data_IF_291151211796
#
_entry.id   IF_291151211796
#
_cell.length_a   1.000
_cell.length_b   1.000
_cell.length_c   1.000
_cell.angle_alpha   90.00
_cell.angle_beta   90.00
_cell.angle_gamma   90.00
#
_symmetry.space_group_name_H-M   'P 1'
#
loop_
_entity.id
_entity.type
_entity.pdbx_description
1 polymer ?
#
# COMPACT_ATOMS: atom_id res chain seq x y z
N UNK A 1 -0.15 -2.10 17.83
CA UNK A 1 -1.24 -2.08 17.04
C UNK A 1 -1.35 -1.69 15.62
N UNK A 2 -1.87 -1.55 14.63
CA UNK A 2 -1.67 -1.16 13.26
C UNK A 2 -1.40 0.11 13.02
N UNK A 3 0.12 0.15 12.44
CA UNK A 3 0.62 2.07 12.39
C UNK A 3 0.24 2.98 11.20
N UNK A 4 -0.52 4.18 11.73
CA UNK A 4 -1.02 4.68 10.71
C UNK A 4 -0.78 5.93 10.87
N UNK A 5 -0.72 6.71 9.96
CA UNK A 5 -1.04 8.76 10.14
C UNK A 5 -1.58 9.08 11.77
N UNK A 6 -1.23 9.86 11.77
CA UNK A 6 -1.82 10.06 12.96
C UNK A 6 -1.52 11.89 13.31
N UNK A 7 -2.71 12.94 13.29
CA UNK A 7 -4.24 12.51 13.63
C UNK A 7 -4.71 12.08 12.67
N UNK A 8 -5.52 11.07 12.36
CA UNK A 8 -6.66 10.83 11.11
C UNK A 8 -7.12 11.46 10.53
N UNK A 9 -7.28 11.65 9.60
CA UNK A 9 -8.06 12.63 8.54
C UNK A 9 -9.03 12.37 8.09
N UNK A 10 -10.50 13.17 7.45
CA UNK A 10 -11.54 12.74 7.50
C UNK A 10 -12.10 12.14 6.43
N UNK A 11 -11.22 11.38 5.40
CA UNK A 11 -11.61 10.95 4.18
C UNK A 11 -10.76 9.81 4.24
N UNK A 12 -10.07 9.46 5.14
CA UNK A 12 -8.80 8.59 4.46
C UNK A 12 -8.24 7.90 6.16
N UNK A 13 -7.60 6.86 5.83
CA UNK A 13 -7.03 6.36 6.78
C UNK A 13 -5.68 5.97 5.85
N UNK A 14 -4.90 6.48 6.07
CA UNK A 14 -3.34 5.91 5.77
C UNK A 14 -2.33 5.20 6.49
N UNK A 15 -2.27 3.71 6.66
CA UNK A 15 -1.27 2.93 6.85
C UNK A 15 -0.19 3.41 6.50
N UNK A 16 0.62 2.95 7.40
CA UNK A 16 2.15 3.40 7.32
C UNK A 16 2.66 1.81 7.10
N UNK A 17 3.01 1.33 5.69
CA UNK A 17 3.50 0.57 5.36
C UNK A 17 5.17 -0.30 5.95
N UNK A 18 5.44 1.15 5.71
CA UNK A 18 7.59 0.41 6.49
C UNK A 18 7.44 0.16 7.44
N UNK A 19 6.46 0.57 8.41
CA UNK A 19 5.78 -0.25 9.68
C UNK A 19 4.96 -1.46 10.16
N UNK A 20 4.86 -1.58 8.74
CA UNK A 20 3.62 -2.84 8.80
C UNK A 20 4.96 -3.67 7.92
N UNK A 21 5.56 -3.16 7.27
CA UNK A 21 6.51 -4.53 6.86
C UNK A 21 7.61 -3.74 6.60
N UNK A 22 8.50 -3.94 7.83
CA UNK A 22 9.81 -2.94 7.99
C UNK A 22 10.99 -3.86 7.12
N UNK A 23 11.02 -5.12 6.63
CA UNK A 23 11.93 -5.96 6.56
C UNK A 23 12.04 -6.53 5.30
N UNK A 24 11.06 -5.65 4.73
CA UNK A 24 10.97 -5.45 3.15
C UNK A 24 11.51 -4.50 2.27
N UNK A 25 12.32 -4.87 1.32
CA UNK A 25 13.11 -4.22 0.78
C UNK A 25 12.24 -3.15 -0.16
N UNK A 26 12.68 -1.71 -0.27
CA UNK A 26 12.26 0.06 -0.86
C UNK A 26 11.75 -0.76 -2.17
N UNK A 27 12.77 -1.16 -2.68
CA UNK A 27 12.90 -1.60 -4.15
C UNK A 27 11.61 -2.52 -4.78
N UNK A 28 10.91 -3.24 -3.53
CA UNK A 28 9.87 -4.32 -3.75
C UNK A 28 8.66 -3.77 -3.29
N UNK A 29 8.53 -2.18 -3.78
CA UNK A 29 7.38 -1.41 -3.27
C UNK A 29 6.66 -2.18 -2.23
N UNK A 30 7.01 -1.83 -0.68
CA UNK A 30 6.10 -1.71 -0.05
C UNK A 30 4.83 -1.47 0.59
N UNK A 31 4.47 0.18 0.31
CA UNK A 31 3.00 -0.10 0.38
C UNK A 31 2.20 -0.85 -0.74
N UNK A 32 2.42 -0.95 -2.28
CA UNK A 32 1.82 -1.64 -2.81
C UNK A 32 2.35 -3.10 -2.44
N UNK A 33 2.83 -4.07 -1.97
CA UNK A 33 2.65 -5.07 -1.38
C UNK A 33 1.83 -5.07 -0.12
N UNK A 34 1.48 -4.30 0.84
CA UNK A 34 0.43 -4.14 1.32
C UNK A 34 -0.84 -4.05 0.98
N UNK A 35 -0.84 -3.29 -0.30
CA UNK A 35 -2.31 -3.07 -0.68
C UNK A 35 -2.63 -4.34 -1.60
N UNK A 36 -1.80 -5.35 -1.75
CA UNK A 36 -2.09 -6.63 -2.32
C UNK A 36 -2.33 -7.36 -1.59
N UNK A 37 -1.65 -7.53 -0.56
CA UNK A 37 -2.40 -8.65 0.61
C UNK A 37 -3.53 -8.11 1.35
N UNK A 38 -3.78 -6.78 1.51
CA UNK A 38 -5.37 -6.42 2.19
C UNK A 38 -6.19 -6.87 1.07
N UNK A 39 -5.92 -6.57 -0.19
CA UNK A 39 -6.75 -7.77 -1.32
C UNK A 39 -7.28 -9.10 -1.09
N UNK A 40 -6.02 -9.77 -1.27
CA UNK A 40 -6.06 -11.02 -1.29
C UNK A 40 -6.53 -11.62 0.33
N UNK A 41 -6.22 -11.14 1.82
CA UNK A 41 -6.90 -11.25 2.97
C UNK A 41 -8.42 -11.40 2.83
N UNK A 42 -8.71 -10.28 1.93
CA UNK A 42 -10.42 -9.61 2.20
C UNK A 42 -11.00 -8.87 1.01
N UNK A 43 -10.54 -9.11 -0.05
CA UNK A 43 -10.88 -8.69 -1.58
C UNK A 43 -11.00 -7.03 -1.09
N UNK A 44 -10.53 -6.12 -0.19
CA UNK A 44 -10.08 -4.43 0.13
C UNK A 44 -9.16 -3.98 -0.91
N UNK A 45 -9.69 -3.00 -1.60
CA UNK A 45 -8.53 -2.32 -2.76
C UNK A 45 -8.45 -1.51 -1.59
N UNK A 46 -7.11 -1.28 -1.43
CA UNK A 46 -6.42 0.31 -1.06
C UNK A 46 -5.88 1.18 -2.30
N UNK A 47 -5.55 1.78 -2.40
CA UNK A 47 -4.29 2.90 -2.66
C UNK A 47 -3.04 3.10 -2.50
N UNK A 48 -2.03 2.47 -3.03
CA UNK A 48 -0.98 2.83 -2.71
C UNK A 48 -0.24 4.64 -2.69
N UNK A 49 0.36 4.54 -2.02
CA UNK A 49 1.29 6.41 -1.66
C UNK A 49 2.45 6.17 -1.68
N UNK A 50 3.07 5.93 -2.36
CA UNK A 50 4.71 5.59 -1.80
C UNK A 50 5.47 5.43 -3.26
N UNK A 51 6.03 4.82 -3.87
CA UNK A 51 7.07 4.67 -4.79
C UNK A 51 7.01 4.14 -6.18
N UNK A 52 5.43 3.87 -6.32
CA UNK A 52 4.97 3.47 -7.46
C UNK A 52 4.11 4.70 -7.66
N UNK A 53 3.13 5.52 -7.21
CA UNK A 53 3.01 6.78 -7.02
C UNK A 53 3.96 8.06 -7.44
N UNK A 54 5.13 8.02 -6.75
CA UNK A 54 6.29 8.75 -6.63
C UNK A 54 6.37 8.92 -8.38
N UNK A 55 6.28 7.88 -9.02
CA UNK A 55 7.05 7.70 -10.45
C UNK A 55 8.67 7.97 -10.62
N UNK A 56 9.05 7.68 -11.89
CA UNK A 56 10.55 7.16 -11.96
C UNK A 56 10.79 9.48 -12.14
N UNK A 57 12.24 9.49 -11.69
CA UNK A 57 13.25 10.84 -11.45
C UNK A 57 12.83 11.48 -13.19
N UNK A 58 13.03 12.16 -13.51
CA UNK A 58 12.73 13.04 -15.17
C UNK A 58 14.28 12.65 -15.48
N UNK A 59 15.21 12.76 -15.21
CA UNK A 59 16.24 12.82 -15.63
C UNK A 59 17.16 11.69 -15.48
N UNK A 60 17.23 10.95 -14.43
CA UNK A 60 18.09 9.58 -13.95
C UNK A 60 16.95 8.19 -14.22
N UNK A 61 15.36 8.58 -14.32
CA UNK A 61 14.95 7.38 -14.38
C UNK A 61 14.96 6.04 -13.52
N UNK A 62 15.79 6.72 -12.40
CA UNK A 62 15.24 5.68 -11.14
C UNK A 62 14.14 5.63 -10.89
N UNK A 63 13.86 5.24 -9.59
CA UNK A 63 12.83 5.24 -8.90
C UNK A 63 13.17 6.14 -7.74
N UNK A 64 11.69 7.13 -7.65
CA UNK A 64 12.10 8.08 -6.06
C UNK A 64 11.35 7.17 -5.08
N UNK A 65 11.97 7.10 -4.15
CA UNK A 65 11.70 6.47 -2.96
C UNK A 65 11.12 7.61 -1.93
N UNK A 66 10.42 7.77 -1.61
CA UNK A 66 9.32 9.11 -1.07
C UNK A 66 9.76 8.30 1.15
N UNK A 67 10.32 9.68 1.34
CA UNK A 67 10.10 9.13 2.89
C UNK A 67 9.00 8.62 3.38
N UNK A 68 6.93 8.95 2.79
CA UNK A 68 6.50 8.51 3.39
C UNK A 68 6.06 7.60 1.88
N UNK A 69 5.57 5.83 2.98
CA UNK A 69 5.14 4.75 2.26
C UNK A 69 4.16 4.50 2.96
N UNK A 70 3.14 4.73 2.47
CA UNK A 70 1.11 5.06 2.54
C UNK A 70 0.77 3.67 1.80
N UNK A 71 -0.49 3.23 2.65
CA UNK A 71 -1.27 2.59 1.65
C UNK A 71 -2.63 3.30 2.29
N UNK A 72 -3.55 4.08 1.54
CA UNK A 72 -4.30 4.74 1.72
C UNK A 72 -6.08 4.14 1.57
N UNK A 73 -6.43 3.98 2.79
CA UNK A 73 -7.54 3.48 2.71
C UNK A 73 -9.11 4.67 2.73
N UNK A 74 -9.23 5.16 1.89
CA UNK A 74 -10.44 6.29 1.19
C UNK A 74 -11.83 5.46 1.64
N UNK A 75 -12.80 6.39 2.53
CA UNK A 75 -14.45 6.27 3.01
C UNK A 75 -14.98 6.50 1.58
N UNK A 76 -15.72 6.51 0.67
CA UNK A 76 -17.13 6.65 0.12
C UNK A 76 -17.92 7.15 0.94
N UNK A 77 -18.46 8.53 1.06
CA UNK A 77 -19.30 8.98 1.64
C UNK A 77 -21.04 8.25 1.64
N UNK A 78 -21.42 8.10 2.79
CA UNK A 78 -22.74 6.90 2.75
C UNK A 78 -22.84 5.52 1.92
N UNK A 79 -21.40 5.03 1.45
CA UNK A 79 -21.39 3.76 1.10
C UNK A 79 -21.70 2.55 1.77
N UNK A 80 -20.50 2.67 2.60
CA UNK A 80 -20.33 1.75 3.81
C UNK A 80 -20.86 2.11 4.85
N UNK A 81 -21.07 0.36 6.10
CA UNK A 81 -21.62 0.67 7.42
C UNK A 81 -20.44 0.17 8.30
N UNK A 82 -20.80 0.23 9.44
CA UNK A 82 -20.05 0.36 10.80
C UNK A 82 -19.15 -1.73 10.12
N UNK A 83 -20.00 -1.88 10.11
CA UNK A 83 -19.73 -3.61 9.61
C UNK A 83 -18.27 -3.68 8.48
N UNK A 84 -18.46 -3.05 7.56
CA UNK A 84 -17.21 -3.04 6.83
C UNK A 84 -16.46 -2.06 7.18
N UNK A 85 -16.52 -1.06 8.11
CA UNK A 85 -15.00 -0.84 9.11
C UNK A 85 -14.72 -1.66 10.24
N UNK A 86 -14.82 -2.51 10.54
CA UNK A 86 -14.51 -4.35 11.14
C UNK A 86 -13.88 -4.70 10.54
N UNK A 87 -14.49 -5.57 9.05
CA UNK A 87 -13.86 -6.18 8.14
C UNK A 87 -12.78 -5.38 7.55
N UNK A 88 -12.67 -4.02 7.54
CA UNK A 88 -11.18 -3.59 7.10
C UNK A 88 -10.01 -3.68 8.10
N UNK A 89 -10.66 -3.32 9.53
CA UNK A 89 -9.99 -3.32 10.83
C UNK A 89 -9.69 -4.70 10.73
N UNK A 90 -10.10 -5.97 11.26
CA UNK A 90 -9.46 -7.32 11.33
C UNK A 90 -8.66 -7.51 10.14
N UNK A 91 -9.03 -7.24 8.98
CA UNK A 91 -7.94 -7.52 7.85
C UNK A 91 -6.69 -7.09 8.12
N UNK A 92 -6.78 -5.19 8.29
CA UNK A 92 -5.13 -4.52 8.75
C UNK A 92 -4.49 -5.31 9.82
N UNK A 93 -5.54 -6.40 10.81
CA UNK A 93 -5.04 -7.37 12.07
C UNK A 93 -4.65 -8.14 11.31
N UNK A 94 -4.68 -8.53 10.88
CA UNK A 94 -4.07 -10.51 10.73
C UNK A 94 -3.22 -10.02 9.85
N UNK A 95 -3.18 -9.21 9.03
CA UNK A 95 -2.06 -8.85 8.12
C UNK A 95 -0.88 -8.41 9.18
N UNK A 96 -0.82 -7.42 9.72
CA UNK A 96 -0.36 -7.13 10.89
C UNK A 96 0.67 -8.28 11.83
N UNK A 97 -0.31 -9.45 12.16
CA UNK A 97 -0.10 -10.45 12.80
C UNK A 97 0.93 -11.49 12.53
N UNK A 98 0.55 -11.47 10.25
CA UNK A 98 1.47 -12.76 10.04
C UNK A 98 2.66 -11.46 9.66
N UNK A 99 3.09 -10.49 9.79
CA UNK A 99 3.91 -9.34 8.76
C UNK A 99 5.13 -10.31 8.52
N UNK A 100 5.70 -11.19 9.20
CA UNK A 100 6.91 -12.19 9.35
C UNK A 100 6.90 -12.45 8.14
N UNK A 101 6.03 -13.25 7.56
CA UNK A 101 5.90 -14.29 6.99
C UNK A 101 5.87 -13.26 5.70
N UNK A 102 5.27 -12.52 5.48
CA UNK A 102 5.64 -11.36 4.10
C UNK A 102 7.26 -10.84 4.01
N UNK A 103 7.95 -11.91 2.99
CA UNK A 103 9.42 -11.22 3.07
C UNK A 103 9.68 -11.16 1.82
N UNK A 104 8.58 -11.23 0.74
CA UNK A 104 8.86 -10.43 -0.34
C UNK A 104 7.68 -9.80 -0.78
N UNK A 105 8.49 -8.49 -2.02
CA UNK A 105 7.31 -8.17 -2.48
C UNK A 105 7.19 -8.04 -3.85
N UNK A 106 7.30 -7.08 -4.61
CA UNK A 106 6.64 -7.29 -6.49
C UNK A 106 7.68 -6.25 -6.98
N UNK A 107 8.20 -6.75 -8.01
CA UNK A 107 8.90 -5.82 -9.25
C UNK A 107 7.99 -5.41 -10.17
N UNK A 108 8.52 -4.42 -11.00
CA UNK A 108 7.67 -3.60 -11.99
C UNK A 108 7.72 -4.77 -13.31
N UNK A 109 7.24 -5.27 -13.60
CA UNK A 109 7.39 -5.76 -15.35
C UNK A 109 6.84 -5.27 -16.70
N UNK A 110 5.88 -4.18 -16.23
CA UNK A 110 5.38 -3.09 -17.09
C UNK A 110 5.24 -1.70 -16.84
N UNK A 111 5.76 -0.56 -17.27
CA UNK A 111 5.31 0.41 -17.07
C UNK A 111 5.12 1.63 -17.93
N UNK A 112 3.92 2.32 -17.66
CA UNK A 112 4.05 3.68 -19.06
C UNK A 112 4.60 4.56 -18.78
N UNK A 113 5.05 5.26 -19.68
CA UNK A 113 6.09 6.47 -19.58
C UNK A 113 5.76 7.70 -18.34
N UNK A 114 4.58 7.62 -17.72
CA UNK A 114 4.17 8.54 -17.40
C UNK A 114 2.30 8.10 -16.41
N UNK A 115 2.44 8.64 -15.24
CA UNK A 115 1.86 8.13 -14.40
C UNK A 115 1.46 6.54 -13.94
N UNK A 116 2.66 5.94 -14.05
CA UNK A 116 3.00 4.47 -13.98
C UNK A 116 1.81 3.60 -13.27
N UNK A 117 1.50 4.30 -12.06
CA UNK A 117 0.80 4.28 -10.86
C UNK A 117 -1.19 3.56 -11.60
N UNK A 118 -1.12 3.97 -12.83
CA UNK A 118 -2.66 3.77 -12.97
C UNK A 118 -2.92 2.07 -13.74
N UNK A 119 -1.36 1.94 -14.60
CA UNK A 119 -1.43 0.86 -15.81
C UNK A 119 -0.16 -0.31 -15.56
N UNK A 120 0.97 0.16 -14.24
CA UNK A 120 1.92 -0.83 -13.59
C UNK A 120 1.43 -2.00 -13.67
N UNK A 121 2.13 -3.28 -14.38
CA UNK A 121 2.17 -4.39 -14.34
C UNK A 121 3.10 -4.58 -13.47
N UNK A 122 2.52 -5.77 -12.46
CA UNK A 122 3.94 -6.07 -11.38
C UNK A 122 3.79 -7.84 -11.06
N UNK A 123 4.71 -8.23 -11.14
CA UNK A 123 5.24 -10.28 -10.55
C UNK A 123 5.54 -10.39 -9.51
N UNK A 124 5.02 -11.18 -8.43
CA UNK A 124 5.13 -11.44 -6.77
C UNK A 124 6.35 -11.49 -7.23
N UNK A 125 8.07 -11.69 -6.37
CA UNK A 125 9.68 -11.47 -6.70
C UNK A 125 9.14 -13.43 -5.62
#
# INVERSE_FOLDING_TARGET
GVPYQRPAGGHAIFVDAKKVLPNLPKEQFIAQTLAVELYLEAGIRGVEIGSILADRDPDTHENRYPRLELLRLAIPRRVYSDNHIRVIAAACRNIYERRAEITTGYRITFEAPILRHFTVELDKI
#
